data_IF_105964923508
#
_entry.id   IF_105964923508
#
_cell.length_a   1.000
_cell.length_b   1.000
_cell.length_c   1.000
_cell.angle_alpha   90.00
_cell.angle_beta   90.00
_cell.angle_gamma   90.00
#
_symmetry.space_group_name_H-M   'P 1'
#
loop_
_entity.id
_entity.type
_entity.pdbx_description
1 polymer ?
#
# COMPACT_ATOMS: atom_id res chain seq x y z
N UNK A 1 -36.41 2.82 9.83
CA UNK A 1 -35.67 1.84 9.84
C UNK A 1 -34.29 2.03 9.01
N UNK A 2 -33.40 3.03 9.70
CA UNK A 2 -31.89 3.28 9.23
C UNK A 2 -31.13 1.99 9.01
N UNK A 3 -31.40 1.59 7.29
CA UNK A 3 -30.35 0.30 7.32
C UNK A 3 -29.37 1.05 7.03
N UNK A 4 -28.35 0.88 8.68
CA UNK A 4 -26.81 2.02 8.49
C UNK A 4 -26.14 0.66 7.65
N UNK A 5 -25.53 1.27 6.21
CA UNK A 5 -25.34 0.40 5.49
C UNK A 5 -23.98 1.07 5.99
N UNK A 6 -23.23 0.19 5.96
CA UNK A 6 -21.32 -0.16 6.38
C UNK A 6 -20.89 0.81 5.33
N UNK A 7 -20.95 1.68 5.55
CA UNK A 7 -19.86 2.66 3.97
C UNK A 7 -18.19 2.47 3.54
N UNK A 8 -18.19 1.59 2.88
CA UNK A 8 -16.69 0.75 3.11
C UNK A 8 -15.77 2.43 2.19
N UNK A 9 -14.58 2.61 3.10
CA UNK A 9 -13.62 3.40 2.17
C UNK A 9 -12.60 2.76 1.66
N UNK A 10 -12.54 3.01 -0.05
CA UNK A 10 -11.25 2.60 -0.69
C UNK A 10 -10.11 3.50 -0.45
N UNK A 11 -9.01 3.74 -0.62
CA UNK A 11 -7.65 4.40 -0.85
C UNK A 11 -7.08 4.37 -1.71
N UNK A 12 -6.76 4.85 -2.68
CA UNK A 12 -5.64 4.78 -4.10
C UNK A 12 -4.87 5.62 -4.12
N UNK A 13 -3.70 5.27 -3.57
CA UNK A 13 -2.15 5.97 -4.00
C UNK A 13 -1.90 5.76 -5.24
N UNK A 14 -1.66 7.04 -6.16
CA UNK A 14 -0.77 7.38 -7.06
C UNK A 14 0.57 8.26 -7.06
N UNK A 15 1.52 7.32 -6.81
CA UNK A 15 2.68 7.80 -6.64
C UNK A 15 3.23 8.60 -7.33
N UNK A 16 4.06 10.04 -6.72
CA UNK A 16 4.70 11.05 -7.48
C UNK A 16 3.51 11.78 -8.18
N UNK A 17 2.48 11.78 -8.04
CA UNK A 17 1.04 12.69 -8.62
C UNK A 17 1.26 13.25 -7.74
N UNK A 18 1.24 15.11 -8.52
CA UNK A 18 1.38 16.44 -7.71
C UNK A 18 0.32 16.65 -8.88
N UNK A 19 0.11 18.27 -8.30
CA UNK A 19 -1.08 18.89 -9.11
C UNK A 19 -0.49 19.69 -10.58
N UNK A 20 0.62 19.39 -10.94
CA UNK A 20 0.90 19.62 -11.80
C UNK A 20 0.30 18.34 -13.39
N UNK A 21 0.37 17.32 -12.99
CA UNK A 21 -0.44 16.37 -13.60
C UNK A 21 -1.66 16.10 -13.67
N UNK A 22 -2.28 17.27 -12.79
CA UNK A 22 -3.87 16.87 -13.02
C UNK A 22 -4.17 17.53 -14.89
N UNK A 23 -4.31 17.86 -15.16
CA UNK A 23 -4.18 18.34 -16.26
C UNK A 23 -3.96 17.30 -17.36
N UNK A 24 -3.11 16.42 -17.15
CA UNK A 24 -2.71 15.18 -18.20
C UNK A 24 -3.45 14.07 -17.75
N UNK A 25 -3.85 14.01 -16.39
CA UNK A 25 -5.30 12.90 -15.52
C UNK A 25 -7.03 13.31 -16.26
N UNK A 26 -6.56 14.46 -16.51
CA UNK A 26 -8.05 15.02 -17.05
C UNK A 26 -8.46 14.27 -18.52
N UNK A 27 -7.58 13.99 -18.88
CA UNK A 27 -7.55 13.43 -20.10
C UNK A 27 -8.46 11.54 -19.97
N UNK A 28 -8.20 11.29 -19.04
CA UNK A 28 -8.61 9.42 -18.31
C UNK A 28 -9.65 9.47 -18.21
N UNK A 29 -10.79 9.15 -18.63
CA UNK A 29 -11.98 8.91 -18.20
C UNK A 29 -12.66 8.73 -16.86
N UNK A 30 -11.85 7.68 -16.11
CA UNK A 30 -12.03 7.41 -15.09
C UNK A 30 -11.77 8.41 -14.31
N UNK A 31 -10.52 9.05 -14.09
CA UNK A 31 -9.95 10.19 -13.32
C UNK A 31 -11.23 11.53 -13.51
N UNK A 32 -11.38 11.54 -14.87
CA UNK A 32 -12.30 12.42 -14.64
C UNK A 32 -13.97 12.25 -14.12
N UNK A 33 -13.87 11.27 -14.21
CA UNK A 33 -15.63 10.98 -13.55
C UNK A 33 -15.36 10.99 -11.87
N UNK A 34 -14.26 10.91 -11.60
CA UNK A 34 -13.98 11.12 -9.85
C UNK A 34 -13.65 12.54 -9.48
N UNK A 35 -12.94 13.39 -10.39
CA UNK A 35 -12.87 14.47 -10.40
C UNK A 35 -14.71 15.60 -10.48
N UNK A 36 -15.46 15.16 -11.27
CA UNK A 36 -16.65 15.60 -11.70
C UNK A 36 -17.63 15.38 -10.96
N UNK A 37 -17.25 14.42 -10.45
CA UNK A 37 -18.51 13.65 -9.14
C UNK A 37 -18.25 13.76 -7.89
N UNK A 38 -16.74 13.71 -7.77
CA UNK A 38 -16.17 13.89 -6.02
C UNK A 38 -15.66 15.42 -5.99
N UNK A 39 -14.88 15.79 -5.13
CA UNK A 39 -14.34 16.72 -4.56
C UNK A 39 -12.93 16.77 -4.81
N UNK A 40 -12.06 17.68 -5.40
CA UNK A 40 -10.32 18.04 -5.69
C UNK A 40 -10.29 18.99 -5.04
N UNK A 41 -9.07 18.47 -4.37
CA UNK A 41 -8.28 19.50 -3.15
C UNK A 41 -6.62 19.25 -3.90
N UNK A 42 -6.65 20.95 -4.52
CA UNK A 42 -5.41 21.00 -5.09
C UNK A 42 -4.03 21.37 -4.57
N UNK A 43 -3.04 21.40 -4.54
CA UNK A 43 -1.94 21.96 -4.18
C UNK A 43 -2.18 21.38 -2.81
N UNK A 44 -2.17 20.05 -2.47
CA UNK A 44 -1.89 19.54 -1.11
C UNK A 44 -0.44 19.47 -0.49
N UNK A 45 -0.45 20.01 0.50
CA UNK A 45 0.94 20.10 1.22
C UNK A 45 1.31 18.61 1.27
N UNK A 46 2.48 18.49 1.02
CA UNK A 46 3.48 16.87 1.23
C UNK A 46 4.17 17.02 2.42
N UNK A 47 5.08 16.00 2.96
CA UNK A 47 5.86 16.16 4.09
C UNK A 47 7.32 16.52 3.85
N UNK A 48 8.37 17.17 4.73
CA UNK A 48 9.59 16.88 4.35
C UNK A 48 10.18 15.78 4.73
N UNK A 49 11.22 14.99 4.24
CA UNK A 49 11.40 14.88 2.67
C UNK A 49 9.94 14.01 2.26
N UNK A 50 9.73 14.60 0.82
CA UNK A 50 8.89 14.43 -0.06
C UNK A 50 9.16 13.09 -0.69
N UNK A 51 9.43 11.66 0.17
CA UNK A 51 10.16 10.45 -0.13
C UNK A 51 8.86 9.46 -0.08
N UNK A 52 9.16 8.54 -1.17
CA UNK A 52 7.26 7.55 -1.11
C UNK A 52 7.04 7.29 0.60
N UNK A 53 8.01 6.06 0.95
CA UNK A 53 8.17 5.56 2.14
C UNK A 53 7.62 6.92 3.48
N UNK A 54 8.15 7.61 3.55
CA UNK A 54 8.23 8.50 4.38
C UNK A 54 6.37 9.60 4.38
N UNK A 55 6.09 9.24 3.04
CA UNK A 55 4.77 10.21 2.63
C UNK A 55 3.37 9.15 2.78
N UNK A 56 3.41 8.03 2.69
CA UNK A 56 2.88 6.82 3.23
C UNK A 56 3.03 6.45 4.40
N UNK A 57 3.92 6.86 5.04
CA UNK A 57 3.91 6.44 6.50
C UNK A 57 3.28 7.68 7.00
N UNK A 58 3.65 8.83 6.87
CA UNK A 58 2.49 9.79 7.37
C UNK A 58 1.17 9.72 7.29
N UNK A 59 0.81 9.52 5.88
CA UNK A 59 -0.54 9.32 5.16
C UNK A 59 -1.21 7.50 5.95
N UNK A 60 -0.23 7.03 6.42
CA UNK A 60 -0.98 5.73 7.40
C UNK A 60 -1.26 6.14 8.62
N UNK A 61 -0.40 6.99 9.62
CA UNK A 61 -0.23 7.57 10.59
C UNK A 61 -0.87 8.75 11.42
N UNK A 62 -1.33 9.72 10.62
CA UNK A 62 -1.16 10.70 10.59
C UNK A 62 -0.52 11.56 11.31
N UNK A 63 1.00 11.43 10.92
CA UNK A 63 1.74 12.10 11.48
C UNK A 63 3.11 12.62 10.81
N UNK A 64 3.89 13.32 11.70
CA UNK A 64 5.20 13.77 10.35
C UNK A 64 6.42 13.00 10.47
N UNK A 65 7.26 13.03 9.52
CA UNK A 65 8.00 12.11 10.30
C UNK A 65 9.11 12.10 11.29
N UNK A 66 9.10 13.49 12.04
CA UNK A 66 9.50 13.17 13.20
C UNK A 66 9.28 12.40 14.52
N UNK A 67 7.88 12.36 14.31
CA UNK A 67 6.90 11.41 14.98
C UNK A 67 7.24 9.93 14.82
N UNK A 68 6.73 9.69 13.47
CA UNK A 68 6.59 7.97 13.13
C UNK A 68 8.17 7.69 12.87
N UNK A 69 8.90 8.76 12.93
CA UNK A 69 10.31 8.23 13.08
C UNK A 69 11.14 7.02 11.51
N UNK A 70 9.94 7.75 10.70
CA UNK A 70 10.27 7.22 9.17
C UNK A 70 10.76 8.55 7.99
N UNK A 71 12.15 8.24 8.00
CA UNK A 71 12.30 10.15 7.07
C UNK A 71 13.30 9.70 5.81
N UNK A 72 13.15 8.11 5.46
CA UNK A 72 13.57 8.06 4.33
C UNK A 72 13.58 6.31 3.59
N UNK A 73 13.14 6.20 2.41
CA UNK A 73 12.84 5.19 1.93
C UNK A 73 13.84 4.16 2.38
N UNK A 74 15.20 4.51 2.52
CA UNK A 74 16.10 3.20 2.70
C UNK A 74 16.86 3.57 4.19
N UNK A 75 17.48 2.76 4.57
CA UNK A 75 18.29 2.95 5.98
C UNK A 75 19.68 2.64 5.33
N UNK A 76 20.64 3.58 6.15
CA UNK A 76 22.43 3.38 5.70
C UNK A 76 22.79 3.04 7.05
N UNK A 77 23.91 2.23 7.27
CA UNK A 77 24.35 1.57 8.39
C UNK A 77 25.81 1.73 7.59
N UNK A 78 26.31 2.33 8.60
CA UNK A 78 27.84 2.27 8.21
C UNK A 78 28.78 1.01 8.64
N UNK A 79 29.60 1.34 7.00
CA UNK A 79 30.31 0.35 6.27
C UNK A 79 29.08 -1.21 5.94
N UNK A 80 28.04 -1.25 5.85
CA UNK A 80 27.03 -1.91 5.01
C UNK A 80 25.93 -0.98 4.07
N UNK A 81 26.15 -2.53 3.43
CA UNK A 81 25.02 -2.25 1.80
C UNK A 81 23.34 -0.99 2.57
N UNK A 82 22.96 -0.64 2.14
CA UNK A 82 21.92 0.24 1.93
C UNK A 82 20.44 -0.91 2.17
N UNK A 83 19.43 -0.54 2.95
CA UNK A 83 18.49 -1.78 3.10
C UNK A 83 17.03 -0.86 3.41
N UNK A 84 16.18 -1.26 2.24
CA UNK A 84 14.88 -0.72 2.13
C UNK A 84 14.08 -0.73 3.60
N UNK A 85 13.35 0.27 4.24
CA UNK A 85 12.41 0.31 5.22
C UNK A 85 10.75 -0.04 5.27
N UNK A 86 11.06 -1.15 4.43
CA UNK A 86 9.15 -1.46 3.84
C UNK A 86 8.12 -2.17 5.08
N UNK A 87 9.35 -2.41 6.42
CA UNK A 87 8.99 -2.90 7.61
C UNK A 87 7.58 -1.84 8.35
N UNK A 88 6.63 -2.04 9.17
CA UNK A 88 6.02 -1.27 9.67
C UNK A 88 6.16 -1.27 11.03
N UNK A 89 7.25 -2.13 11.82
CA UNK A 89 7.59 -2.24 12.97
C UNK A 89 8.43 -0.97 13.04
N UNK A 90 9.00 -0.82 11.94
CA UNK A 90 10.19 0.53 12.18
C UNK A 90 9.04 2.12 12.26
N UNK A 91 8.01 1.66 12.81
CA UNK A 91 6.84 3.04 12.74
C UNK A 91 7.17 2.96 14.15
N UNK A 92 7.36 4.03 14.89
CA UNK A 92 7.09 4.64 16.13
C UNK A 92 5.49 5.08 16.48
N UNK A 93 4.57 5.28 15.33
CA UNK A 93 3.51 5.55 16.15
C UNK A 93 1.91 4.62 14.98
N UNK A 94 1.05 4.49 15.94
CA UNK A 94 0.20 3.99 15.76
C UNK A 94 -0.36 4.44 13.84
N UNK A 95 -0.89 3.06 13.33
CA UNK A 95 -1.53 3.20 12.23
C UNK A 95 -3.03 3.46 11.91
N UNK A 96 -3.57 3.96 10.83
CA UNK A 96 -4.97 3.53 10.64
C UNK A 96 -5.60 2.17 10.55
N UNK A 97 -4.50 1.64 10.23
CA UNK A 97 -4.57 0.22 10.28
C UNK A 97 -5.04 -0.81 11.65
N UNK A 98 -3.98 -0.27 12.49
CA UNK A 98 -4.22 -0.93 13.63
C UNK A 98 -5.07 0.03 14.67
N UNK A 99 -5.33 1.15 13.96
CA UNK A 99 -6.50 1.60 15.07
C UNK A 99 -7.92 0.97 14.56
N UNK A 100 -8.30 0.43 12.83
CA UNK A 100 -9.30 -0.27 12.56
C UNK A 100 -9.18 -1.58 13.46
N UNK A 101 -8.34 -2.20 13.49
CA UNK A 101 -7.71 -3.52 13.79
C UNK A 101 -8.55 -3.14 15.67
N UNK A 102 -7.94 -2.58 15.99
CA UNK A 102 -8.46 -1.92 17.39
C UNK A 102 -10.34 -2.06 17.63
N UNK A 103 -10.66 -0.97 16.70
CA UNK A 103 -12.41 -1.15 16.63
C UNK A 103 -12.72 -1.85 15.69
N UNK A 104 -12.27 -3.54 15.76
CA UNK A 104 -12.90 -4.46 14.67
C UNK A 104 -13.25 -4.19 13.90
N UNK A 105 -12.76 -3.55 12.80
CA UNK A 105 -13.20 -3.23 11.76
C UNK A 105 -11.41 -3.68 11.08
N UNK A 106 -12.23 -4.88 10.07
CA UNK A 106 -11.71 -5.31 9.15
C UNK A 106 -10.61 -4.27 7.80
N UNK A 107 -9.23 -4.22 7.65
CA UNK A 107 -8.93 -3.61 6.74
C UNK A 107 -8.08 -4.17 5.89
N UNK A 108 -7.59 -4.08 4.71
CA UNK A 108 -7.02 -4.75 4.13
C UNK A 108 -5.86 -3.63 3.03
N UNK A 109 -4.58 -3.48 2.79
CA UNK A 109 -3.42 -3.43 1.85
C UNK A 109 -3.07 -4.28 0.86
N UNK A 110 -3.06 -3.42 -0.10
CA UNK A 110 -2.28 -4.12 -1.83
C UNK A 110 -1.11 -2.76 -2.01
N UNK A 111 0.16 -3.45 -1.83
CA UNK A 111 1.14 -2.60 -2.46
C UNK A 111 1.19 -1.41 -1.74
N UNK A 112 0.34 -1.26 -0.03
CA UNK A 112 0.60 0.00 0.42
C UNK A 112 1.80 0.12 0.93
N UNK A 113 2.96 0.92 1.31
CA UNK A 113 4.08 0.92 1.14
C UNK A 113 4.43 1.02 2.81
N UNK A 114 5.37 0.55 3.68
CA UNK A 114 5.69 0.50 5.16
C UNK A 114 4.68 -0.23 5.95
N UNK A 115 4.12 -1.66 4.94
CA UNK A 115 2.83 -2.54 5.68
C UNK A 115 3.49 -3.69 6.32
N UNK A 116 5.10 -4.04 5.65
CA UNK A 116 5.50 -5.26 5.95
C UNK A 116 5.59 -5.84 7.59
N UNK A 117 5.00 -7.18 7.64
CA UNK A 117 4.96 -7.42 8.88
C UNK A 117 4.06 -7.08 9.81
N UNK A 118 3.13 -6.17 9.38
CA UNK A 118 1.79 -5.92 10.12
C UNK A 118 0.94 -6.37 11.23
N UNK A 119 1.04 -7.97 10.84
CA UNK A 119 0.34 -9.31 12.12
C UNK A 119 -1.21 -9.04 11.35
N UNK A 120 -1.83 -8.76 12.60
CA UNK A 120 -3.43 -9.34 12.91
C UNK A 120 -3.78 -7.58 12.41
N UNK A 121 -3.20 -6.63 12.65
CA UNK A 121 -3.44 -5.30 12.37
C UNK A 121 -4.47 -5.15 10.89
N UNK A 122 -3.64 -5.97 10.01
CA UNK A 122 -3.96 -6.03 8.16
C UNK A 122 -4.76 -7.46 8.03
N UNK A 123 -5.71 -7.78 7.83
CA UNK A 123 -6.60 -9.29 7.86
C UNK A 123 -6.20 -9.66 6.24
N UNK A 124 -5.77 -8.66 5.22
CA UNK A 124 -5.38 -8.91 4.06
C UNK A 124 -4.44 -7.73 3.64
N UNK A 125 -3.10 -8.67 3.47
CA UNK A 125 -1.95 -7.46 3.32
C UNK A 125 -1.17 -7.80 2.69
N UNK A 126 -0.86 -7.47 1.37
CA UNK A 126 0.20 -8.07 0.02
C UNK A 126 0.90 -6.36 0.18
N UNK A 127 1.55 -6.54 1.17
CA UNK A 127 2.76 -5.56 1.03
C UNK A 127 3.83 -4.53 0.44
N UNK A 128 3.93 -3.87 -0.08
CA UNK A 128 5.02 -3.18 -1.05
C UNK A 128 6.48 -3.49 -0.66
N UNK A 129 7.37 -4.44 -0.96
CA UNK A 129 8.21 -4.88 -0.34
C UNK A 129 9.46 -4.70 -1.44
N UNK A 130 10.70 -4.78 -1.23
CA UNK A 130 12.23 -4.72 -1.70
C UNK A 130 12.87 -5.42 -1.32
N UNK A 131 13.04 -6.74 -1.85
CA UNK A 131 14.25 -7.88 -1.50
C UNK A 131 15.29 -7.26 -1.24
N UNK A 132 16.33 -7.30 -0.57
CA UNK A 132 17.70 -7.59 -0.34
C UNK A 132 18.58 -8.40 -1.58
N UNK A 133 19.32 -8.28 -1.56
CA UNK A 133 20.78 -8.66 -2.51
C UNK A 133 20.50 -10.79 -2.12
N UNK A 134 20.31 -11.83 -2.85
CA UNK A 134 20.47 -12.87 -2.92
C UNK A 134 19.07 -13.06 -2.24
N UNK A 135 17.90 -12.65 -1.74
CA UNK A 135 16.52 -12.57 -0.74
C UNK A 135 15.68 -12.96 -2.38
N UNK A 136 14.73 -13.56 -1.87
CA UNK A 136 13.92 -14.51 -3.45
C UNK A 136 12.73 -13.10 -2.68
N UNK A 137 11.98 -12.31 -3.35
CA UNK A 137 10.78 -11.95 -3.38
C UNK A 137 9.98 -12.40 -3.47
N UNK A 138 9.59 -13.57 -3.72
CA UNK A 138 8.13 -14.42 -3.18
C UNK A 138 7.88 -14.81 -1.67
N UNK A 139 9.38 -15.07 -1.62
CA UNK A 139 9.45 -15.95 -0.09
C UNK A 139 9.29 -14.33 1.18
N UNK A 140 9.89 -13.44 0.51
CA UNK A 140 9.91 -12.23 1.16
C UNK A 140 8.14 -11.68 1.60
N UNK A 141 7.46 -11.84 0.14
CA UNK A 141 6.16 -11.62 0.12
C UNK A 141 5.54 -12.40 1.10
N UNK A 142 5.64 -13.77 1.27
CA UNK A 142 4.89 -14.22 1.83
C UNK A 142 5.32 -14.04 3.43
N UNK A 143 6.44 -13.77 3.97
CA UNK A 143 6.94 -13.53 5.27
C UNK A 143 6.68 -12.27 5.76
N UNK A 144 6.61 -11.44 5.00
CA UNK A 144 6.00 -9.91 5.20
C UNK A 144 4.50 -9.53 5.30
N UNK A 145 3.89 -10.28 4.63
CA UNK A 145 2.62 -9.83 4.44
C UNK A 145 1.29 -11.11 5.39
N UNK A 146 0.35 -11.59 4.87
CA UNK A 146 -0.29 -12.36 5.50
C UNK A 146 -0.48 -13.95 4.87
N UNK A 147 0.20 -14.73 5.30
CA UNK A 147 0.78 -16.04 4.65
C UNK A 147 -0.33 -16.80 3.60
N UNK A 148 -1.43 -16.85 4.53
CA UNK A 148 -2.56 -17.77 3.84
C UNK A 148 -3.38 -16.45 2.83
N UNK A 149 -3.26 -15.13 2.91
CA UNK A 149 -3.92 -14.95 1.92
C UNK A 149 -3.20 -14.58 0.46
N UNK A 150 -1.62 -14.49 0.74
CA UNK A 150 -0.78 -14.10 -0.13
C UNK A 150 -0.42 -15.67 -0.75
N UNK A 151 -0.22 -16.30 -0.05
CA UNK A 151 -0.01 -17.90 -0.77
C UNK A 151 -1.26 -18.18 -1.69
N UNK A 152 -2.64 -18.09 -1.42
CA UNK A 152 -3.97 -17.74 -1.95
C UNK A 152 -3.83 -17.21 -3.29
N UNK A 153 -3.38 -15.98 -2.86
CA UNK A 153 -3.38 -14.87 -4.13
C UNK A 153 -2.11 -15.04 -5.25
N UNK A 154 -1.00 -15.53 -5.06
CA UNK A 154 -0.18 -15.95 -5.60
C UNK A 154 -0.37 -17.40 -6.62
N UNK A 155 -1.65 -18.44 -6.22
CA UNK A 155 -1.53 -19.65 -6.94
C UNK A 155 -2.58 -19.47 -7.57
N UNK A 156 -3.57 -18.31 -7.83
CA UNK A 156 -4.75 -17.49 -8.17
C UNK A 156 -4.12 -16.81 -9.63
N UNK A 157 -3.15 -15.79 -9.48
CA UNK A 157 -2.76 -15.19 -10.20
C UNK A 157 -1.33 -15.44 -10.49
N UNK A 158 -0.69 -16.28 -10.37
CA UNK A 158 0.68 -16.83 -10.85
C UNK A 158 1.07 -16.38 -12.27
N UNK A 159 0.21 -16.56 -13.20
CA UNK A 159 0.64 -16.48 -14.80
C UNK A 159 0.31 -14.96 -15.03
N UNK A 160 -0.12 -13.78 -14.20
CA UNK A 160 0.29 -12.73 -14.31
C UNK A 160 1.53 -11.82 -13.36
N UNK A 161 2.57 -13.15 -12.75
CA UNK A 161 3.71 -12.30 -12.19
C UNK A 161 4.94 -13.02 -12.62
N UNK A 162 5.99 -12.85 -12.99
CA UNK A 162 7.42 -13.50 -13.45
C UNK A 162 7.48 -13.59 -12.76
N UNK A 163 7.63 -15.23 -12.32
CA UNK A 163 8.83 -15.59 -11.46
C UNK A 163 9.96 -15.35 -11.34
N UNK A 164 10.21 -15.06 -12.56
CA UNK A 164 11.78 -14.82 -12.82
C UNK A 164 12.07 -13.67 -12.21
N UNK A 165 11.73 -12.18 -12.24
CA UNK A 165 11.56 -11.16 -11.98
C UNK A 165 10.32 -10.46 -11.56
N UNK A 166 9.86 -11.01 -9.74
CA UNK A 166 8.68 -10.26 -9.76
C UNK A 166 8.52 -9.05 -9.14
N UNK A 167 9.98 -8.05 -9.70
CA UNK A 167 9.57 -6.63 -9.76
C UNK A 167 9.05 -6.02 -11.00
N UNK A 168 9.58 -7.00 -11.90
CA UNK A 168 9.18 -6.59 -13.34
C UNK A 168 7.85 -6.20 -13.38
N UNK A 169 7.59 -5.02 -13.85
CA UNK A 169 6.36 -3.80 -14.73
C UNK A 169 6.35 -4.14 -15.76
N UNK A 170 5.08 -4.26 -16.60
CA UNK A 170 3.97 -4.07 -15.73
C UNK A 170 3.33 -5.54 -14.95
N UNK A 171 3.99 -6.42 -14.86
CA UNK A 171 3.40 -7.64 -14.20
C UNK A 171 3.24 -7.52 -12.76
N UNK A 172 4.20 -6.90 -12.10
CA UNK A 172 4.07 -6.47 -10.97
C UNK A 172 2.69 -5.95 -10.30
N UNK A 173 2.05 -5.14 -11.26
CA UNK A 173 1.19 -4.26 -11.27
C UNK A 173 -0.54 -4.87 -11.73
N UNK A 174 -0.57 -5.31 -12.46
CA UNK A 174 -1.49 -6.74 -12.98
C UNK A 174 -1.40 -7.55 -12.09
N UNK A 175 -0.75 -7.98 -11.52
CA UNK A 175 -1.32 -9.27 -10.34
C UNK A 175 -1.46 -8.43 -9.02
N UNK A 176 -1.20 -6.77 -8.70
CA UNK A 176 -1.42 -6.39 -7.34
C UNK A 176 -2.71 -6.22 -7.57
N UNK A 177 -3.14 -5.65 -8.75
CA UNK A 177 -4.54 -5.08 -9.25
C UNK A 177 -5.66 -6.52 -9.43
N UNK A 178 -5.09 -7.33 -9.92
CA UNK A 178 -6.25 -8.68 -9.52
C UNK A 178 -6.26 -8.85 -8.38
N UNK A 179 -5.19 -8.86 -7.37
CA UNK A 179 -5.47 -9.11 -6.12
C UNK A 179 -6.34 -8.15 -5.75
N UNK A 180 -6.72 -7.18 -6.07
CA UNK A 180 -7.34 -5.74 -5.17
C UNK A 180 -8.58 -6.24 -5.57
N UNK A 181 -9.31 -6.75 -6.99
CA UNK A 181 -10.23 -6.85 -7.83
C UNK A 181 -11.21 -8.10 -7.15
N UNK A 182 -10.49 -9.33 -6.86
CA UNK A 182 -10.72 -10.81 -6.11
C UNK A 182 -11.15 -10.06 -4.90
N UNK A 183 -10.81 -9.79 -4.22
CA UNK A 183 -10.69 -8.99 -3.16
C UNK A 183 -11.85 -8.44 -2.81
N UNK A 184 -12.25 -7.20 -3.61
CA UNK A 184 -13.59 -6.64 -3.73
C UNK A 184 -14.62 -7.29 -4.10
N UNK A 185 -14.69 -7.97 -5.32
CA UNK A 185 -15.68 -8.78 -5.51
C UNK A 185 -16.43 -9.96 -4.48
N UNK A 186 -15.16 -10.27 -3.45
CA UNK A 186 -15.56 -11.32 -2.32
C UNK A 186 -16.59 -10.51 -1.37
N UNK A 187 -15.70 -9.09 -1.19
CA UNK A 187 -16.27 -8.15 -0.74
C UNK A 187 -17.73 -8.01 -0.62
N UNK A 188 -18.00 -7.48 -2.20
CA UNK A 188 -19.46 -6.91 -2.74
C UNK A 188 -20.70 -8.09 -2.43
N UNK A 189 -20.35 -9.06 -2.07
CA UNK A 189 -20.75 -9.98 -2.32
C UNK A 189 -21.61 -10.46 -0.77
N UNK A 190 -20.87 -9.83 0.25
CA UNK A 190 -21.30 -10.06 1.30
C UNK A 190 -22.18 -8.75 1.96
#
# INVERSE_FOLDING_TARGET
>A
MEVNEKKKLLVVSFDAVGSEELSLLDNRANIWKLKNKGSLFENTKSIFVSNTYPVHASVSTGRLPEEHGLISNTGLEPGEQSFWRWDSRQLKTKTIFEAAHDAGIDSAAIMWPVTGHAGSSIKYNFPEIMAGPGQSTIWEYLKAGQIAFNFGSFLRFKSKLSLKDPSRQPEKDDFATSVLEDLLARKVKQ
#
